data_IF_966507521142
#
_entry.id   IF_966507521142
#
_cell.length_a   1.000
_cell.length_b   1.000
_cell.length_c   1.000
_cell.angle_alpha   90.00
_cell.angle_beta   90.00
_cell.angle_gamma   90.00
#
_symmetry.space_group_name_H-M   'P 1'
#
loop_
_entity.id
_entity.type
_entity.pdbx_description
1 polymer ?
#
# COMPACT_ATOMS: atom_id res chain seq x y z
N UNK A 1 19.20 -16.99 -0.95
CA UNK A 1 19.55 -18.12 -1.87
C UNK A 1 19.00 -19.14 -1.49
N UNK A 2 18.75 -19.32 0.23
CA UNK A 2 17.97 -20.62 0.30
C UNK A 2 16.22 -20.62 -0.23
N UNK A 3 15.58 -19.54 0.02
CA UNK A 3 14.36 -19.24 -0.14
C UNK A 3 14.16 -19.69 -1.94
N UNK A 4 15.49 -19.04 -2.05
CA UNK A 4 15.33 -18.75 -3.89
C UNK A 4 15.36 -20.56 -4.49
N UNK A 5 16.49 -20.92 -3.96
CA UNK A 5 16.46 -22.63 -4.32
C UNK A 5 15.26 -23.60 -4.10
N UNK A 6 13.94 -22.75 -2.37
CA UNK A 6 12.51 -23.46 -2.37
C UNK A 6 11.69 -23.10 -3.09
N UNK A 7 12.47 -22.02 -4.38
CA UNK A 7 11.13 -21.82 -5.22
C UNK A 7 10.56 -20.21 -4.94
N UNK A 8 10.71 -19.93 -3.75
CA UNK A 8 9.88 -18.36 -3.34
C UNK A 8 10.95 -17.60 -2.85
N UNK A 9 10.30 -16.55 -4.04
CA UNK A 9 10.70 -15.51 -4.50
C UNK A 9 10.36 -14.46 -2.95
N UNK A 10 11.29 -14.13 -2.37
CA UNK A 10 11.64 -13.49 -1.08
C UNK A 10 10.89 -11.96 -1.45
N UNK A 11 9.90 -11.41 -1.13
CA UNK A 11 9.28 -10.45 -1.16
C UNK A 11 9.52 -9.80 0.59
N UNK A 12 9.98 -8.21 0.64
CA UNK A 12 10.22 -7.74 1.81
C UNK A 12 8.46 -7.59 2.53
N UNK A 13 8.30 -7.83 4.00
CA UNK A 13 7.10 -7.44 4.29
C UNK A 13 6.91 -6.17 4.67
N UNK A 14 5.47 -5.61 4.59
CA UNK A 14 5.45 -4.02 4.74
C UNK A 14 5.25 -4.18 6.02
N UNK A 15 6.63 -2.70 6.39
CA UNK A 15 5.68 -2.00 7.92
C UNK A 15 4.85 -1.18 7.11
N UNK A 16 3.66 -0.77 8.53
CA UNK A 16 2.64 -0.15 7.88
C UNK A 16 2.68 1.80 8.41
N UNK A 17 4.00 1.71 8.02
CA UNK A 17 4.15 3.02 8.74
C UNK A 17 4.38 4.15 7.43
N UNK A 18 4.45 5.08 7.91
CA UNK A 18 4.95 6.42 7.04
C UNK A 18 6.13 6.92 7.56
N UNK A 19 7.02 6.93 6.86
CA UNK A 19 8.46 8.11 7.51
C UNK A 19 8.16 9.43 6.97
N UNK A 20 8.23 10.38 7.44
CA UNK A 20 8.15 11.84 6.95
C UNK A 20 9.87 11.93 6.12
N UNK A 21 9.62 12.37 5.11
CA UNK A 21 11.46 12.76 4.15
C UNK A 21 11.57 14.17 4.56
N UNK A 22 12.47 14.27 5.01
CA UNK A 22 13.01 15.82 5.42
C UNK A 22 14.13 15.87 4.10
N UNK A 23 13.76 16.21 3.25
CA UNK A 23 14.09 16.65 2.23
C UNK A 23 15.89 17.40 2.02
N UNK A 24 16.25 17.64 3.48
CA UNK A 24 17.50 18.08 3.66
C UNK A 24 18.79 17.57 4.05
N UNK A 25 18.13 16.22 4.85
CA UNK A 25 19.11 15.41 5.36
C UNK A 25 18.81 13.90 5.44
N UNK A 26 17.94 13.40 4.39
CA UNK A 26 18.28 11.78 4.23
C UNK A 26 18.42 11.00 5.51
N UNK A 27 18.72 10.98 6.28
CA UNK A 27 19.62 10.52 7.77
C UNK A 27 18.53 10.17 8.97
N UNK A 28 17.24 10.19 8.72
CA UNK A 28 16.16 9.62 9.81
C UNK A 28 15.07 9.20 9.30
N UNK A 29 14.60 8.51 9.98
CA UNK A 29 13.26 7.35 9.54
C UNK A 29 12.23 8.30 10.36
N UNK A 30 11.77 9.48 10.52
CA UNK A 30 10.90 9.59 11.23
C UNK A 30 9.34 9.87 11.16
N UNK A 31 8.58 8.71 12.01
CA UNK A 31 7.79 8.60 12.15
C UNK A 31 6.33 9.33 11.76
N UNK A 32 5.85 9.76 10.52
CA UNK A 32 4.57 10.44 10.72
C UNK A 32 3.57 9.58 10.53
N UNK A 33 3.00 8.45 10.44
CA UNK A 33 1.89 7.78 10.55
C UNK A 33 1.91 6.41 10.16
N UNK A 34 0.76 6.10 9.93
CA UNK A 34 0.46 4.75 9.33
C UNK A 34 -0.76 4.88 8.23
N UNK A 35 0.33 4.16 7.70
CA UNK A 35 -0.38 4.11 5.99
C UNK A 35 -1.65 3.94 6.12
N UNK A 36 -2.57 2.93 6.74
CA UNK A 36 -3.83 2.37 6.89
C UNK A 36 -4.55 3.17 8.06
N UNK A 37 -4.41 3.75 8.91
CA UNK A 37 -5.07 4.33 10.32
C UNK A 37 -4.20 4.24 11.11
N UNK A 38 -5.04 4.18 12.65
CA UNK A 38 -3.52 4.47 13.58
C UNK A 38 -2.68 4.39 13.74
N UNK A 39 -1.61 4.96 14.78
CA UNK A 39 -0.05 4.23 14.56
C UNK A 39 -0.56 3.11 15.48
N UNK A 40 0.52 2.06 15.21
CA UNK A 40 0.03 0.89 15.98
C UNK A 40 0.42 1.04 17.78
N UNK A 41 0.21 0.73 18.41
CA UNK A 41 0.15 0.55 19.91
C UNK A 41 1.58 0.81 20.33
N UNK A 42 2.07 1.56 21.09
CA UNK A 42 3.51 1.91 21.53
C UNK A 42 4.41 2.80 20.37
N UNK A 43 3.81 3.31 19.32
CA UNK A 43 4.58 4.27 18.62
C UNK A 43 3.73 5.16 18.40
N UNK A 44 4.28 6.41 18.14
CA UNK A 44 3.94 7.93 18.13
C UNK A 44 4.09 8.20 16.79
N UNK A 45 3.74 9.72 16.29
CA UNK A 45 4.00 10.49 15.36
C UNK A 45 5.23 11.04 15.95
N UNK A 46 6.48 11.14 15.48
CA UNK A 46 7.70 12.00 15.74
C UNK A 46 8.83 11.24 16.43
N UNK A 47 8.53 9.94 16.10
CA UNK A 47 9.41 8.15 16.87
C UNK A 47 10.57 8.55 15.86
N UNK A 48 11.54 8.37 16.11
CA UNK A 48 12.87 8.06 14.55
C UNK A 48 13.13 6.28 15.05
N UNK A 49 12.28 5.64 13.84
CA UNK A 49 13.41 4.54 14.00
C UNK A 49 14.30 4.31 13.50
N UNK A 50 15.32 3.64 14.78
CA UNK A 50 16.95 3.87 15.06
C UNK A 50 17.13 2.21 14.13
N UNK A 51 16.58 1.43 14.85
CA UNK A 51 16.96 0.18 14.56
C UNK A 51 15.90 -0.96 14.28
N UNK A 52 16.07 -1.87 13.41
CA UNK A 52 15.12 -3.23 13.21
C UNK A 52 15.12 -4.19 13.11
N UNK A 53 15.39 -5.34 14.02
CA UNK A 53 15.41 -6.65 14.43
C UNK A 53 16.59 -6.25 15.19
N UNK A 54 17.42 -5.37 16.07
CA UNK A 54 18.50 -4.85 16.34
C UNK A 54 19.69 -4.11 15.94
N UNK A 55 18.99 -4.48 13.89
CA UNK A 55 20.19 -3.35 13.19
C UNK A 55 20.23 -2.75 12.33
N UNK A 56 20.84 -1.34 12.77
CA UNK A 56 20.48 0.33 12.60
C UNK A 56 20.24 0.39 11.38
N UNK A 57 19.19 1.42 11.32
CA UNK A 57 18.93 1.68 9.59
C UNK A 57 18.78 3.16 9.69
N UNK A 58 19.08 3.41 8.65
CA UNK A 58 19.08 4.75 8.11
C UNK A 58 18.33 5.63 6.47
N UNK A 59 17.62 4.24 6.54
CA UNK A 59 16.89 4.93 4.84
C UNK A 59 15.91 3.72 4.82
N UNK A 60 14.72 4.53 4.22
CA UNK A 60 13.69 3.53 4.10
C UNK A 60 14.34 1.88 2.84
N UNK A 61 15.16 2.13 2.22
CA UNK A 61 15.52 1.09 1.64
C UNK A 61 15.84 0.13 2.65
N UNK A 62 17.14 0.75 3.15
CA UNK A 62 17.82 -0.13 4.34
C UNK A 62 16.60 -1.34 5.16
N UNK A 63 15.31 -0.47 5.43
CA UNK A 63 14.55 -1.45 6.22
C UNK A 63 14.06 -2.43 5.38
N UNK A 64 13.39 -2.29 3.60
CA UNK A 64 13.23 -3.14 3.11
C UNK A 64 14.56 -4.11 2.88
N UNK A 65 15.90 -3.99 2.82
CA UNK A 65 16.69 -4.97 2.26
C UNK A 65 16.82 -5.79 3.81
N UNK A 66 16.47 -5.17 5.27
CA UNK A 66 16.54 -5.98 6.34
C UNK A 66 15.60 -7.38 6.36
N UNK A 67 14.57 -6.75 5.75
CA UNK A 67 12.98 -7.39 5.84
C UNK A 67 12.99 -8.19 4.67
N UNK A 68 13.51 -8.52 3.93
CA UNK A 68 13.35 -8.95 2.94
C UNK A 68 13.87 -10.65 3.03
N UNK A 69 12.49 -11.35 2.80
CA UNK A 69 12.13 -12.96 2.97
C UNK A 69 12.21 -13.18 4.80
N UNK A 70 11.72 -11.98 5.40
CA UNK A 70 11.36 -11.88 6.83
C UNK A 70 9.85 -12.10 6.66
N UNK A 71 9.22 -13.27 7.84
CA UNK A 71 8.04 -13.30 7.92
C UNK A 71 7.47 -13.17 9.67
N UNK A 72 6.24 -12.60 9.84
CA UNK A 72 6.05 -12.54 11.36
C UNK A 72 6.19 -10.82 12.07
N UNK A 73 6.59 -11.19 13.27
CA UNK A 73 6.78 -9.90 14.12
C UNK A 73 8.16 -9.13 13.92
N UNK A 74 8.10 -7.91 13.99
CA UNK A 74 9.40 -7.27 13.18
C UNK A 74 9.58 -6.16 15.04
N UNK A 75 11.01 -6.33 15.23
CA UNK A 75 11.24 -5.73 16.35
C UNK A 75 11.50 -4.34 16.06
N UNK A 76 11.02 -3.27 16.64
CA UNK A 76 11.40 -1.28 16.46
C UNK A 76 12.26 -1.06 17.64
N UNK A 77 13.18 -0.84 17.25
CA UNK A 77 14.33 0.28 18.56
C UNK A 77 13.50 1.88 18.01
N UNK A 78 12.80 2.41 18.28
CA UNK A 78 12.54 4.21 17.88
C UNK A 78 13.58 4.66 19.37
N UNK A 79 13.84 5.58 18.55
CA UNK A 79 13.52 7.12 19.74
C UNK A 79 13.36 8.37 19.63
N UNK A 80 12.55 8.29 20.73
CA UNK A 80 11.62 9.64 21.09
C UNK A 80 12.13 10.28 22.40
N UNK A 81 12.01 11.56 22.08
CA UNK A 81 12.88 12.50 23.34
C UNK A 81 13.86 12.67 23.62
N UNK A 82 15.06 11.59 22.51
CA UNK A 82 15.94 10.88 22.81
C UNK A 82 16.34 9.56 24.48
N UNK A 83 14.98 9.13 24.27
CA UNK A 83 14.75 7.98 25.20
C UNK A 83 14.58 6.61 24.24
N UNK A 84 15.23 5.58 24.40
CA UNK A 84 15.03 4.09 23.88
C UNK A 84 13.55 4.03 23.52
N UNK A 85 13.00 3.77 22.91
CA UNK A 85 12.00 2.65 22.96
C UNK A 85 11.88 1.46 22.22
N UNK A 86 11.45 0.35 22.78
CA UNK A 86 11.75 -1.20 22.02
C UNK A 86 10.06 -1.36 21.92
N UNK A 87 9.50 -1.55 20.98
CA UNK A 87 8.38 -2.57 20.84
C UNK A 87 8.11 -2.87 19.27
N UNK A 88 7.52 -3.75 18.85
CA UNK A 88 6.95 -4.78 18.09
C UNK A 88 5.93 -4.51 17.06
N UNK A 89 5.74 -4.68 15.82
CA UNK A 89 4.68 -4.27 14.61
C UNK A 89 4.61 -5.69 13.93
N UNK A 90 3.73 -6.34 13.39
CA UNK A 90 3.31 -7.07 13.04
C UNK A 90 3.85 -6.74 11.18
N UNK A 91 4.66 -7.70 10.84
CA UNK A 91 5.12 -7.30 9.31
C UNK A 91 4.15 -8.28 8.46
N UNK A 92 3.56 -7.56 7.25
CA UNK A 92 2.55 -8.32 6.72
C UNK A 92 3.26 -8.61 5.40
N UNK A 93 3.36 -9.96 4.81
CA UNK A 93 3.63 -10.45 3.56
C UNK A 93 3.08 -10.00 2.19
N UNK A 94 4.29 -9.10 1.65
CA UNK A 94 3.70 -8.88 0.46
C UNK A 94 4.03 -9.81 -0.71
N UNK A 95 2.45 -9.95 -0.85
CA UNK A 95 1.79 -11.24 -1.99
C UNK A 95 2.99 -10.32 -3.11
N UNK A 96 3.42 -10.77 -4.42
CA UNK A 96 3.79 -10.15 -5.75
C UNK A 96 2.05 -10.02 -5.77
N UNK A 97 1.98 -8.61 -6.17
CA UNK A 97 0.22 -8.49 -7.27
C UNK A 97 -0.07 -9.68 -7.99
N UNK A 98 1.23 -9.73 -9.00
CA UNK A 98 0.84 -10.61 -10.02
C UNK A 98 0.42 -12.32 -9.56
N UNK A 99 0.74 -12.59 -8.37
CA UNK A 99 0.85 -13.65 -7.64
C UNK A 99 -0.85 -14.09 -7.25
N UNK A 100 -1.79 -12.90 -6.95
CA UNK A 100 -3.15 -13.01 -6.88
C UNK A 100 -3.90 -12.56 -7.74
N UNK A 101 -5.62 -12.58 -8.14
CA UNK A 101 -6.79 -12.16 -8.97
C UNK A 101 -6.01 -10.82 -9.26
N UNK A 102 -6.01 -9.92 -10.47
CA UNK A 102 -5.91 -8.64 -10.85
C UNK A 102 -6.92 -8.41 -12.79
N UNK A 103 -6.89 -7.05 -12.13
CA UNK A 103 -7.85 -6.73 -13.43
C UNK A 103 -6.53 -5.40 -13.82
N UNK A 104 -6.24 -5.81 -15.31
CA UNK A 104 -5.86 -4.77 -16.04
C UNK A 104 -6.89 -3.65 -17.20
N UNK A 105 -7.00 -2.26 -16.56
CA UNK A 105 -7.84 -1.37 -17.18
C UNK A 105 -6.91 -0.37 -17.84
N UNK A 106 -6.89 -0.38 -19.29
CA UNK A 106 -6.46 0.80 -19.75
C UNK A 106 -5.18 1.32 -19.51
N UNK A 107 -4.04 0.15 -19.25
CA UNK A 107 -2.57 -0.20 -18.35
C UNK A 107 -2.59 0.64 -16.74
N UNK A 108 -3.69 -0.10 -16.23
CA UNK A 108 -3.80 0.09 -14.76
C UNK A 108 -4.21 -1.26 -14.01
N UNK A 109 -3.18 -1.27 -13.31
CA UNK A 109 -3.00 -2.66 -12.70
C UNK A 109 -3.94 -2.37 -11.26
N UNK A 110 -4.95 -3.33 -10.92
CA UNK A 110 -6.16 -3.03 -9.63
C UNK A 110 -5.77 -4.76 -9.48
N UNK A 111 -5.57 -4.68 -7.67
CA UNK A 111 -6.01 -6.05 -7.51
C UNK A 111 -6.70 -5.62 -6.11
N UNK A 112 -6.56 -6.36 -5.13
CA UNK A 112 -7.09 -6.54 -3.71
C UNK A 112 -6.29 -5.88 -3.10
N UNK A 113 -6.20 -5.10 -1.97
CA UNK A 113 -5.46 -4.42 -1.18
C UNK A 113 -4.78 -5.02 -0.17
N UNK A 114 -3.56 -5.33 0.16
CA UNK A 114 -2.50 -6.15 0.72
C UNK A 114 -2.69 -6.12 2.17
N UNK A 115 -3.37 -5.54 2.81
CA UNK A 115 -3.70 -5.41 4.25
C UNK A 115 -4.96 -6.23 4.77
N UNK A 116 -4.97 -7.70 5.31
CA UNK A 116 -6.35 -8.29 5.51
C UNK A 116 -6.91 -7.85 6.75
N UNK A 117 -6.48 -7.10 7.79
CA UNK A 117 -6.33 -6.65 9.43
C UNK A 117 -7.27 -5.33 9.77
N UNK A 118 -7.54 -5.01 8.39
CA UNK A 118 -8.17 -3.65 8.46
C UNK A 118 -9.67 -4.27 8.54
N UNK A 119 -10.37 -3.44 9.86
CA UNK A 119 -12.26 -3.46 9.65
C UNK A 119 -12.94 -2.59 8.65
N UNK A 120 -11.82 -2.39 8.28
CA UNK A 120 -12.60 -1.70 6.97
C UNK A 120 -12.27 -2.28 5.45
N UNK A 121 -11.31 -3.23 5.44
CA UNK A 121 -10.78 -4.38 4.22
C UNK A 121 -12.01 -4.92 3.04
N UNK A 122 -13.23 -5.17 3.75
CA UNK A 122 -14.07 -5.62 3.13
C UNK A 122 -14.67 -5.23 1.66
N UNK A 123 -13.88 -5.62 0.75
CA UNK A 123 -13.74 -5.11 -0.73
C UNK A 123 -12.88 -3.58 -1.17
N UNK A 124 -11.91 -3.84 -0.41
CA UNK A 124 -10.81 -2.45 -1.14
C UNK A 124 -10.11 -3.35 -1.95
N UNK A 125 -10.10 -2.57 -3.22
CA UNK A 125 -9.38 -2.50 -4.26
C UNK A 125 -8.55 -1.68 -4.22
N UNK A 126 -7.04 -1.76 -4.73
CA UNK A 126 -5.78 -0.85 -4.58
C UNK A 126 -5.65 -0.82 -6.59
N UNK A 127 -5.06 0.53 -6.81
CA UNK A 127 -4.88 1.01 -7.84
C UNK A 127 -3.22 0.51 -7.31
N UNK A 128 -2.38 -0.47 -7.84
CA UNK A 128 -1.14 -0.83 -7.92
C UNK A 128 -0.21 0.04 -8.80
N UNK A 129 -0.26 -0.05 -9.37
CA UNK A 129 0.75 0.71 -11.07
C UNK A 129 -0.31 1.00 -11.83
N UNK A 130 0.78 2.37 -13.01
CA UNK A 130 0.02 2.65 -13.93
C UNK A 130 0.96 2.92 -15.13
N UNK A 131 0.28 2.16 -16.26
CA UNK A 131 1.60 1.81 -17.25
C UNK A 131 2.18 3.48 -18.30
N UNK A 132 3.41 3.64 -18.20
CA UNK A 132 3.96 5.16 -18.88
C UNK A 132 3.53 5.04 -20.56
N UNK A 133 2.66 6.34 -20.77
CA UNK A 133 2.34 6.11 -21.65
C UNK A 133 0.80 5.71 -22.32
N UNK A 134 0.63 4.98 -21.19
CA UNK A 134 -1.32 4.59 -21.36
C UNK A 134 -2.41 5.40 -21.00
N UNK A 135 -3.55 5.16 -21.38
CA UNK A 135 -4.55 6.27 -21.54
C UNK A 135 -4.81 6.11 -19.64
N UNK A 136 -4.72 5.44 -18.82
CA UNK A 136 -4.90 6.10 -17.24
C UNK A 136 -4.25 6.92 -16.57
N UNK A 137 -2.43 6.87 -17.82
CA UNK A 137 -1.61 7.56 -17.32
C UNK A 137 -2.14 9.16 -17.19
N UNK A 138 -3.38 9.37 -18.55
CA UNK A 138 -3.50 10.71 -18.73
C UNK A 138 -5.37 11.20 -18.25
N UNK A 139 -5.33 10.20 -17.33
CA UNK A 139 -6.61 10.37 -16.45
C UNK A 139 -6.31 10.92 -14.40
N UNK A 140 -7.21 11.04 -14.42
CA UNK A 140 -7.28 11.36 -12.62
C UNK A 140 -6.47 9.83 -11.26
N UNK A 141 -6.76 9.19 -12.43
CA UNK A 141 -6.10 7.84 -11.83
C UNK A 141 -4.85 8.03 -11.16
N UNK A 142 -4.67 7.43 -9.83
CA UNK A 142 -3.19 7.54 -9.11
C UNK A 142 -3.08 6.38 -9.04
N UNK A 143 -1.07 5.81 -8.82
CA UNK A 143 -1.01 4.73 -7.61
C UNK A 143 -1.35 4.78 -6.27
N UNK A 144 -1.62 3.81 -6.01
CA UNK A 144 -2.16 3.65 -4.15
C UNK A 144 -3.52 4.18 -3.94
N UNK A 145 -4.04 4.68 -4.85
CA UNK A 145 -5.74 4.83 -4.67
C UNK A 145 -6.24 4.10 -4.51
N UNK A 146 -7.48 3.89 -3.69
CA UNK A 146 -8.52 2.63 -3.17
C UNK A 146 -10.00 2.62 -4.06
N UNK A 147 -10.73 1.70 -4.67
CA UNK A 147 -11.73 2.16 -5.29
C UNK A 147 -12.51 2.05 -4.40
N UNK A 148 -13.59 2.76 -3.96
CA UNK A 148 -14.66 2.87 -3.18
C UNK A 148 -15.73 2.32 -3.69
N UNK A 149 -15.93 2.83 -4.85
CA UNK A 149 -17.84 2.36 -5.98
C UNK A 149 -17.05 3.12 -6.86
N UNK A 150 -17.97 2.03 -7.99
CA UNK A 150 -18.00 2.26 -9.28
C UNK A 150 -19.80 2.41 -10.02
N UNK A 151 -20.21 3.47 -10.61
CA UNK A 151 -21.37 4.15 -10.61
C UNK A 151 -21.90 3.71 -9.29
N UNK A 152 -21.62 4.13 -8.05
CA UNK A 152 -22.43 4.26 -7.19
C UNK A 152 -22.49 2.82 -6.44
N UNK A 153 -22.10 1.92 -6.74
CA UNK A 153 -22.07 0.40 -6.44
C UNK A 153 -20.48 -0.08 -5.69
N UNK A 154 -20.96 -0.86 -4.43
CA UNK A 154 -19.86 -0.60 -3.33
C UNK A 154 -19.40 -2.13 -4.39
N UNK A 155 -18.16 -2.38 -4.78
CA UNK A 155 -17.24 -4.09 -5.07
C UNK A 155 -17.34 -4.59 -3.87
N UNK A 156 -18.06 -6.28 -4.30
CA UNK A 156 -17.56 -6.99 -3.15
C UNK A 156 -16.50 -7.95 -3.05
N UNK A 157 -15.99 -8.09 -4.20
CA UNK A 157 -15.35 -9.11 -5.26
C UNK A 157 -14.32 -8.69 -5.70
N UNK A 158 -13.13 -9.43 -6.41
CA UNK A 158 -12.21 -8.90 -7.71
C UNK A 158 -13.40 -9.10 -9.33
N UNK A 159 -13.59 -10.11 -8.92
CA UNK A 159 -14.52 -10.20 -10.36
C UNK A 159 -16.28 -9.27 -10.20
N UNK A 160 -16.73 -9.12 -9.21
CA UNK A 160 -17.99 -7.87 -9.03
C UNK A 160 -17.02 -6.49 -9.32
N UNK A 161 -16.02 -6.53 -9.07
CA UNK A 161 -15.59 -4.77 -9.97
C UNK A 161 -14.85 -5.13 -11.08
N UNK A 162 -14.44 -6.24 -11.50
CA UNK A 162 -14.74 -6.60 -13.31
C UNK A 162 -15.71 -6.33 -13.85
N UNK A 163 -16.85 -6.98 -12.95
CA UNK A 163 -18.19 -6.73 -13.79
C UNK A 163 -18.65 -5.07 -13.56
N UNK A 164 -18.25 -4.83 -13.00
CA UNK A 164 -18.93 -3.17 -12.71
C UNK A 164 -17.74 -2.10 -13.95
N UNK A 165 -16.70 -2.62 -13.79
CA UNK A 165 -15.82 -1.56 -14.60
C UNK A 165 -16.23 -2.26 -16.20
N UNK A 166 -16.95 -3.16 -16.82
CA UNK A 166 -17.16 -3.64 -17.65
C UNK A 166 -18.65 -3.42 -17.98
N UNK A 167 -19.12 -2.70 -17.29
CA UNK A 167 -20.83 -2.98 -17.06
C UNK A 167 -21.11 -1.42 -18.49
N UNK A 168 -20.32 -0.78 -18.80
CA UNK A 168 -20.62 0.33 -19.77
C UNK A 168 -19.04 1.17 -20.10
N UNK A 169 -18.94 2.39 -21.31
CA UNK A 169 -18.60 2.53 -21.58
C UNK A 169 -17.72 4.08 -20.56
N UNK A 170 -18.31 4.59 -19.68
CA UNK A 170 -18.08 5.80 -18.78
C UNK A 170 -19.01 5.23 -17.38
N UNK A 171 -17.83 5.87 -16.65
CA UNK A 171 -18.02 5.19 -15.50
C UNK A 171 -17.27 6.42 -14.67
N UNK A 172 -18.34 6.23 -13.19
CA UNK A 172 -18.67 7.16 -12.05
C UNK A 172 -17.50 6.48 -11.43
N UNK A 173 -16.15 6.42 -10.95
CA UNK A 173 -15.67 5.91 -9.68
C UNK A 173 -15.25 7.32 -8.37
N UNK A 174 -15.36 6.41 -7.12
CA UNK A 174 -15.66 7.03 -6.17
C UNK A 174 -13.76 6.77 -5.81
N UNK A 175 -13.00 6.88 -5.89
CA UNK A 175 -11.49 6.78 -5.21
C UNK A 175 -11.37 7.76 -3.61
N UNK A 176 -10.34 6.64 -3.31
CA UNK A 176 -10.15 7.41 -1.92
C UNK A 176 -8.69 7.23 -2.08
N UNK A 177 -7.56 8.40 -1.73
CA UNK A 177 -6.44 8.59 -1.36
C UNK A 177 -5.65 9.02 -0.28
N UNK A 178 -4.44 9.18 0.20
CA UNK A 178 -3.84 9.17 1.40
C UNK A 178 -3.83 11.19 0.88
N UNK A 179 -3.81 12.49 2.30
CA UNK A 179 -4.07 13.24 1.99
C UNK A 179 -2.75 13.49 2.68
N UNK A 180 -1.75 14.29 1.64
CA UNK A 180 -0.62 14.72 2.56
C UNK A 180 -0.63 16.04 3.26
N UNK A 181 -1.73 16.54 3.21
CA UNK A 181 -1.49 18.48 4.00
C UNK A 181 -2.58 18.25 5.58
N UNK A 182 -3.13 16.49 5.15
CA UNK A 182 -3.60 17.23 7.02
C UNK A 182 -3.45 15.64 7.25
N UNK A 183 -2.86 15.17 8.87
CA UNK A 183 -2.65 14.53 9.59
C UNK A 183 -3.97 13.45 8.96
N UNK A 184 -4.02 12.39 8.56
CA UNK A 184 -4.66 11.34 8.74
C UNK A 184 -6.28 11.08 8.18
N UNK A 185 -6.24 12.74 7.29
CA UNK A 185 -6.92 12.65 6.47
C UNK A 185 -7.16 12.13 5.32
N UNK A 186 -8.39 11.14 4.49
CA UNK A 186 -8.36 10.48 3.04
C UNK A 186 -9.29 11.27 2.67
N UNK A 187 -9.17 11.68 1.31
CA UNK A 187 -9.39 12.76 0.52
C UNK A 187 -9.99 11.33 -0.44
N UNK A 188 -11.78 12.22 -0.81
CA UNK A 188 -12.17 11.14 -2.01
C UNK A 188 -12.58 11.94 -3.48
N UNK A 189 -12.28 11.40 -4.38
CA UNK A 189 -12.38 11.93 -5.07
C UNK A 189 -13.30 11.12 -6.08
N UNK A 190 -13.89 11.91 -7.36
CA UNK A 190 -14.58 11.16 -7.85
C UNK A 190 -14.17 11.68 -9.70
N UNK A 191 -13.76 10.24 -10.15
CA UNK A 191 -13.02 10.23 -11.14
C UNK A 191 -14.49 9.69 -12.34
N UNK A 192 -14.79 10.44 -13.02
CA UNK A 192 -15.23 10.20 -14.44
C UNK A 192 -14.42 9.90 -15.30
N UNK A 193 -14.52 8.22 -15.45
CA UNK A 193 -13.57 7.56 -16.33
C UNK A 193 -14.26 6.75 -17.79
N UNK A 194 -13.52 6.77 -18.47
CA UNK A 194 -14.11 6.31 -20.03
C UNK A 194 -13.15 4.44 -20.17
N UNK A 195 -13.97 3.79 -19.90
CA UNK A 195 -12.58 2.09 -19.46
C UNK A 195 -12.62 1.66 -21.41
N UNK A 196 -11.59 1.19 -22.40
CA UNK A 196 -12.06 0.60 -23.07
C UNK A 196 -11.85 -0.56 -23.08
N UNK A 197 -10.53 -1.09 -22.65
CA UNK A 197 -10.40 -2.57 -22.53
C UNK A 197 -9.49 -2.74 -20.71
N UNK A 198 -10.54 -3.87 -20.25
CA UNK A 198 -10.91 -4.05 -19.35
C UNK A 198 -10.50 -5.50 -19.29
N UNK A 199 -9.16 -6.27 -18.96
CA UNK A 199 -8.96 -7.75 -18.85
C UNK A 199 -8.66 -8.57 -17.00
N UNK A 200 -9.61 -9.65 -17.20
CA UNK A 200 -9.20 -9.92 -15.70
C UNK A 200 -8.62 -11.81 -15.42
N UNK A 201 -7.34 -10.92 -14.79
CA UNK A 201 -6.73 -12.57 -14.33
C UNK A 201 -6.94 -13.22 -13.48
N UNK A 202 -7.72 -14.16 -13.23
CA UNK A 202 -7.72 -15.38 -12.58
C UNK A 202 -6.27 -16.25 -12.00
N UNK A 203 -6.39 -16.43 -10.92
CA UNK A 203 -4.50 -17.22 -10.47
C UNK A 203 -4.77 -18.40 -10.10
#
# INVERSE_FOLDING_TARGET
IQLLQEGVTPSPPVLPLIFATNDELDTHLTIAGNIYGPIPAGIIAGDLLATVNGELVLSPNEVRELLRGYTGTVELGLLRESERVETTIEGYPREAVLERDFILMDGTLISTDVYPDRQMSEGLFQVHSIAAGSRSEQSDLGTYQLIISVNGTKPRSIEHLYELLNSGEKLSLIMREWSDTDNFLYDYLHINYKARDVIFYDK
#
